data_IF_672135794264
#
_entry.id   IF_672135794264
#
_cell.length_a   1.000
_cell.length_b   1.000
_cell.length_c   1.000
_cell.angle_alpha   90.00
_cell.angle_beta   90.00
_cell.angle_gamma   90.00
#
_symmetry.space_group_name_H-M   'P 1'
#
loop_
_entity.id
_entity.type
_entity.pdbx_description
1 polymer ?
#
# COMPACT_ATOMS: atom_id res chain seq x y z
N UNK A 1 54.30 37.13 -0.48
CA UNK A 1 54.67 36.86 -1.70
C UNK A 1 54.69 35.15 -1.69
N UNK A 2 53.43 35.28 -2.34
CA UNK A 2 52.78 33.46 -2.63
C UNK A 2 51.63 33.10 -1.56
N UNK A 3 50.59 32.85 -1.64
CA UNK A 3 49.21 32.82 -2.89
C UNK A 3 48.06 32.32 -2.17
N UNK A 4 47.27 32.49 -2.47
CA UNK A 4 45.63 32.51 -2.02
C UNK A 4 45.32 31.45 -2.61
N UNK A 5 44.86 30.50 -2.04
CA UNK A 5 43.49 29.32 -2.66
C UNK A 5 42.77 28.96 -2.54
N UNK A 6 40.99 29.42 -2.14
CA UNK A 6 40.36 29.05 -1.76
C UNK A 6 39.27 28.15 -2.59
N UNK A 7 39.30 26.69 -1.80
CA UNK A 7 38.39 25.65 -2.47
C UNK A 7 38.68 24.34 -1.96
N UNK A 8 38.01 24.93 -0.70
CA UNK A 8 36.91 23.22 -0.12
C UNK A 8 35.84 23.70 0.55
N UNK A 9 34.71 23.26 0.11
CA UNK A 9 33.54 23.84 1.30
C UNK A 9 33.87 22.92 2.38
N UNK A 10 32.80 23.42 3.22
CA UNK A 10 33.10 23.07 5.03
C UNK A 10 31.67 22.23 4.99
N UNK A 11 32.51 21.32 5.08
CA UNK A 11 31.85 19.84 5.73
C UNK A 11 31.40 19.86 6.70
N UNK A 12 29.70 20.39 7.04
CA UNK A 12 29.59 20.25 8.11
C UNK A 12 28.76 18.99 8.97
N UNK A 13 30.05 18.14 9.79
CA UNK A 13 29.70 17.38 10.40
C UNK A 13 28.27 17.52 11.26
N UNK A 14 27.17 17.67 10.81
CA UNK A 14 26.18 17.47 11.49
C UNK A 14 26.05 16.27 12.87
N UNK A 15 26.61 16.76 14.08
CA UNK A 15 26.21 15.45 14.88
C UNK A 15 24.69 15.62 15.32
N UNK A 16 24.22 14.72 14.68
CA UNK A 16 22.88 14.24 15.71
C UNK A 16 22.97 13.82 16.74
N UNK A 17 22.21 14.98 17.78
CA UNK A 17 22.08 15.43 18.72
C UNK A 17 20.22 14.82 19.15
N UNK A 18 20.18 14.13 18.80
CA UNK A 18 19.15 13.14 19.71
C UNK A 18 19.33 11.50 19.22
N UNK A 19 20.05 10.75 19.78
CA UNK A 19 20.26 9.32 19.80
C UNK A 19 20.03 8.64 20.72
N UNK A 20 18.53 8.24 21.41
CA UNK A 20 18.46 7.23 22.52
C UNK A 20 17.55 6.62 21.70
N UNK A 21 17.63 5.08 22.29
CA UNK A 21 18.74 3.84 23.02
C UNK A 21 18.71 3.03 21.38
N UNK A 22 20.06 1.76 21.50
CA UNK A 22 20.58 0.59 21.24
C UNK A 22 19.48 -0.03 20.96
N UNK A 23 19.77 -0.52 19.62
CA UNK A 23 19.64 -1.87 18.57
C UNK A 23 19.06 -3.06 19.69
N UNK A 24 19.46 -3.13 21.22
CA UNK A 24 19.62 -4.03 21.88
C UNK A 24 18.94 -3.57 23.52
N UNK A 25 17.80 -3.63 23.86
CA UNK A 25 17.61 -3.21 25.23
C UNK A 25 15.75 -3.69 25.48
N UNK A 26 15.54 -4.07 26.68
CA UNK A 26 14.49 -4.72 26.95
C UNK A 26 13.31 -3.32 27.30
N UNK A 27 12.54 -2.45 26.62
CA UNK A 27 11.71 -1.64 26.41
C UNK A 27 10.32 -1.50 27.42
N UNK A 28 9.95 -2.21 27.91
CA UNK A 28 9.07 -2.79 28.56
C UNK A 28 8.73 -1.61 29.60
N UNK A 29 7.86 -1.27 29.92
CA UNK A 29 7.26 -0.01 30.86
C UNK A 29 8.16 1.39 30.74
N UNK A 30 8.39 1.85 29.44
CA UNK A 30 9.36 2.67 29.32
C UNK A 30 8.57 3.83 29.53
N UNK A 31 9.24 5.42 30.01
CA UNK A 31 8.26 6.24 30.36
C UNK A 31 8.94 7.74 29.51
N UNK A 32 8.32 8.06 28.74
CA UNK A 32 8.00 9.10 27.52
C UNK A 32 7.48 10.84 27.99
N UNK A 33 7.58 11.28 28.86
CA UNK A 33 6.76 12.44 29.61
C UNK A 33 7.17 13.58 29.64
N UNK A 34 6.11 14.58 28.88
CA UNK A 34 6.51 15.85 29.21
C UNK A 34 7.39 16.55 28.43
N UNK A 35 8.02 15.60 27.24
CA UNK A 35 8.91 16.30 26.39
C UNK A 35 8.68 17.17 24.95
N UNK A 36 9.68 17.65 24.91
CA UNK A 36 9.79 18.29 23.46
C UNK A 36 10.66 17.36 22.52
N UNK A 37 10.13 17.37 21.14
CA UNK A 37 10.83 17.29 19.98
C UNK A 37 10.90 18.24 18.98
N UNK A 38 11.89 18.62 18.87
CA UNK A 38 12.14 19.88 17.95
C UNK A 38 12.98 19.53 16.64
N UNK A 39 12.55 20.13 15.43
CA UNK A 39 13.14 19.88 14.10
C UNK A 39 14.61 20.92 14.02
N UNK A 40 13.88 21.52 14.34
CA UNK A 40 14.95 22.86 14.27
C UNK A 40 16.14 23.01 12.74
N UNK A 41 15.07 22.70 11.59
CA UNK A 41 16.09 22.43 10.66
C UNK A 41 16.25 21.41 9.50
N UNK A 42 16.44 20.31 10.89
CA UNK A 42 16.39 18.73 10.68
C UNK A 42 15.24 18.32 9.83
N UNK A 43 15.81 16.89 9.14
CA UNK A 43 14.60 16.20 9.32
C UNK A 43 14.52 15.22 10.07
N UNK A 44 13.88 14.65 10.70
CA UNK A 44 13.12 13.69 11.88
C UNK A 44 12.12 12.65 11.37
N UNK A 45 13.06 11.18 11.32
CA UNK A 45 12.35 10.34 10.58
C UNK A 45 11.27 10.03 11.27
N UNK A 46 10.93 9.86 13.06
CA UNK A 46 9.88 9.56 13.63
C UNK A 46 10.61 10.57 15.00
N UNK A 47 9.40 10.75 15.69
CA UNK A 47 9.41 11.54 16.83
C UNK A 47 9.30 11.00 17.75
N UNK A 48 8.67 10.06 18.24
CA UNK A 48 8.92 8.78 18.88
C UNK A 48 8.09 7.51 18.77
N UNK A 49 8.93 6.63 18.20
CA UNK A 49 8.53 5.50 17.77
C UNK A 49 8.51 4.77 19.27
N UNK A 50 7.25 3.62 18.91
CA UNK A 50 7.13 3.01 19.85
C UNK A 50 6.90 1.15 19.25
N UNK A 51 7.85 0.30 19.95
CA UNK A 51 7.65 -0.89 19.41
C UNK A 51 9.06 -1.51 18.49
N UNK A 52 9.84 -2.32 17.96
CA UNK A 52 10.82 -2.98 17.65
C UNK A 52 10.89 -2.54 16.58
N UNK A 53 9.42 -3.26 15.66
CA UNK A 53 8.89 -2.92 14.02
C UNK A 53 8.93 -1.41 13.76
N UNK A 54 9.24 -0.89 14.79
CA UNK A 54 9.57 0.80 13.94
C UNK A 54 11.45 1.09 13.51
N UNK A 55 12.15 -0.09 13.80
CA UNK A 55 13.51 0.30 13.48
C UNK A 55 13.52 -1.03 12.85
N UNK A 56 13.22 -1.73 12.77
CA UNK A 56 13.01 -2.93 12.50
C UNK A 56 12.09 -4.18 11.36
N UNK A 57 12.35 -5.35 10.94
CA UNK A 57 10.95 -5.98 10.63
C UNK A 57 10.08 -6.36 12.10
N UNK A 58 9.04 -6.48 12.11
CA UNK A 58 7.96 -7.42 13.34
C UNK A 58 8.85 -8.26 13.94
N UNK A 59 8.79 -8.68 15.30
CA UNK A 59 9.07 -9.86 15.51
C UNK A 59 8.36 -10.69 16.45
N UNK A 60 6.70 -11.57 15.95
CA UNK A 60 6.23 -12.10 17.19
C UNK A 60 6.66 -12.18 18.38
N UNK A 61 7.65 -12.48 18.56
CA UNK A 61 8.60 -13.15 20.07
C UNK A 61 8.66 -12.04 20.89
N UNK A 62 8.65 -11.01 19.98
CA UNK A 62 9.46 -9.59 20.55
C UNK A 62 8.70 -8.39 20.99
N UNK A 63 7.34 -8.45 21.31
CA UNK A 63 6.23 -8.08 22.07
C UNK A 63 6.96 -6.71 22.98
N UNK A 64 6.99 -5.50 23.17
CA UNK A 64 6.91 -4.89 24.19
C UNK A 64 5.86 -4.37 24.74
N UNK A 65 5.51 -3.94 26.21
CA UNK A 65 4.68 -3.99 26.98
C UNK A 65 4.95 -2.75 28.22
N UNK A 66 3.20 -2.67 28.30
CA UNK A 66 3.41 -1.23 29.57
C UNK A 66 4.00 -0.33 29.30
N UNK A 67 4.85 0.39 28.35
CA UNK A 67 4.66 1.76 28.12
C UNK A 67 4.11 2.85 28.28
N UNK A 68 4.32 4.14 28.87
CA UNK A 68 3.54 5.21 28.61
C UNK A 68 4.07 6.50 27.74
N UNK A 69 3.61 7.23 27.22
CA UNK A 69 4.30 7.88 26.31
C UNK A 69 3.23 9.55 26.48
N UNK A 70 3.26 10.28 27.33
CA UNK A 70 2.21 11.16 27.35
C UNK A 70 2.73 12.91 27.45
N UNK A 71 1.47 13.72 27.46
CA UNK A 71 1.80 14.77 27.29
C UNK A 71 3.17 15.48 26.50
N UNK A 72 4.33 14.59 25.62
CA UNK A 72 5.27 15.39 24.48
C UNK A 72 4.59 16.52 23.75
N UNK A 73 5.10 17.41 23.03
CA UNK A 73 5.02 18.11 21.91
C UNK A 73 6.13 18.13 21.15
N UNK A 74 5.81 17.58 19.67
CA UNK A 74 6.27 17.75 18.90
C UNK A 74 6.58 19.54 18.26
N UNK A 75 7.16 20.07 18.14
CA UNK A 75 7.18 21.31 17.17
C UNK A 75 8.21 21.27 16.11
N UNK A 76 7.98 22.16 14.91
CA UNK A 76 9.16 22.25 13.75
C UNK A 76 9.60 24.12 14.06
N UNK A 77 10.65 24.27 13.95
CA UNK A 77 11.38 25.86 14.20
C UNK A 77 12.65 25.74 12.89
N UNK A 78 12.32 26.96 12.16
CA UNK A 78 13.08 27.27 11.33
C UNK A 78 13.75 28.54 12.19
N UNK A 79 15.33 28.13 11.97
CA UNK A 79 16.39 28.44 12.70
C UNK A 79 17.13 29.02 11.41
N UNK A 80 16.97 29.16 10.44
CA UNK A 80 17.69 30.36 9.41
C UNK A 80 18.13 29.21 8.24
N UNK A 81 18.12 27.78 8.26
CA UNK A 81 18.29 27.07 7.47
C UNK A 81 16.79 26.15 6.71
N UNK A 82 15.96 27.12 6.84
CA UNK A 82 14.26 26.80 6.57
C UNK A 82 13.69 25.66 7.65
N UNK A 83 12.56 25.77 7.54
CA UNK A 83 11.60 24.87 8.52
C UNK A 83 12.18 23.22 8.26
N UNK A 84 12.42 23.06 9.26
CA UNK A 84 12.82 21.32 9.03
C UNK A 84 11.34 20.34 9.03
N UNK A 85 11.51 19.04 8.66
CA UNK A 85 10.33 18.30 8.56
C UNK A 85 9.96 17.11 9.62
N UNK A 86 9.12 16.42 9.73
CA UNK A 86 9.27 14.92 10.60
C UNK A 86 8.38 13.92 8.59
N UNK A 87 8.87 13.11 9.18
CA UNK A 87 8.61 11.87 8.97
C UNK A 87 7.09 11.35 9.30
N UNK A 88 7.48 10.66 11.03
CA UNK A 88 6.19 10.09 11.58
C UNK A 88 6.16 10.62 12.64
N UNK A 89 5.27 11.47 13.67
CA UNK A 89 4.93 12.16 14.83
C UNK A 89 5.10 10.87 15.76
N UNK A 90 4.17 10.31 16.25
CA UNK A 90 4.07 9.35 16.77
C UNK A 90 3.29 7.87 16.77
N UNK A 91 4.72 6.87 16.34
CA UNK A 91 4.66 5.54 16.05
C UNK A 91 4.61 4.56 16.76
N UNK A 92 2.69 4.00 16.84
CA UNK A 92 2.85 2.17 17.42
C UNK A 92 2.87 1.47 16.35
N UNK A 93 3.70 0.67 16.65
CA UNK A 93 4.50 -0.92 15.37
C UNK A 93 3.33 -2.17 16.02
N UNK A 94 3.47 -2.96 15.36
CA UNK A 94 2.54 -3.91 15.57
C UNK A 94 3.18 -4.95 16.84
N UNK A 95 4.60 -4.96 17.07
CA UNK A 95 4.95 -5.39 18.11
C UNK A 95 4.76 -4.59 19.89
N UNK A 96 3.89 -3.71 19.65
CA UNK A 96 3.39 -3.18 21.25
C UNK A 96 2.37 -4.23 21.89
N UNK A 97 2.36 -3.89 23.16
CA UNK A 97 0.97 -3.88 23.80
C UNK A 97 0.96 -3.48 25.13
N UNK A 98 -0.66 -3.31 25.69
CA UNK A 98 -0.57 -2.22 26.61
C UNK A 98 -0.44 -0.92 26.91
N UNK A 99 0.25 -0.61 26.12
CA UNK A 99 0.56 1.03 26.14
C UNK A 99 -0.28 2.20 26.46
N UNK A 100 0.21 3.07 26.85
CA UNK A 100 -0.50 4.35 27.43
C UNK A 100 -0.24 5.37 26.05
N UNK A 101 -0.57 5.63 25.41
CA UNK A 101 -0.59 6.92 24.33
C UNK A 101 -1.10 8.06 24.19
N UNK A 102 -1.27 9.30 25.51
CA UNK A 102 -2.52 9.85 25.67
C UNK A 102 -1.38 11.77 25.80
N UNK A 103 -2.50 12.14 25.32
CA UNK A 103 -2.38 13.98 25.64
C UNK A 103 -0.93 14.76 24.94
N UNK A 104 -0.47 13.85 23.88
CA UNK A 104 0.64 14.22 23.38
C UNK A 104 0.12 14.91 21.85
N UNK A 105 0.70 16.35 21.72
CA UNK A 105 0.17 17.04 20.73
C UNK A 105 1.73 17.20 19.48
N UNK A 106 0.66 17.86 18.40
CA UNK A 106 1.82 18.43 17.05
C UNK A 106 1.55 20.14 17.34
N UNK A 107 2.84 20.63 17.68
CA UNK A 107 2.42 21.89 17.26
C UNK A 107 1.59 22.66 15.96
N UNK A 108 0.47 23.47 15.78
CA UNK A 108 0.40 23.98 14.18
C UNK A 108 1.64 24.39 13.37
N UNK A 109 1.46 24.25 12.48
CA UNK A 109 2.31 24.44 11.19
C UNK A 109 3.73 22.94 11.13
N UNK A 110 3.57 22.42 12.25
CA UNK A 110 4.39 20.99 11.71
C UNK A 110 4.02 20.44 10.63
N UNK A 111 4.74 19.98 9.81
CA UNK A 111 4.65 19.32 8.61
C UNK A 111 5.05 17.74 8.61
N UNK A 112 4.46 16.72 7.79
CA UNK A 112 4.82 15.30 8.02
C UNK A 112 4.94 15.20 6.11
N UNK A 113 5.98 14.58 6.48
CA UNK A 113 6.42 14.19 4.74
C UNK A 113 7.70 13.09 4.75
N UNK A 114 7.72 12.47 3.56
CA UNK A 114 8.88 11.69 3.65
C UNK A 114 8.10 10.87 1.97
N UNK A 115 9.46 10.35 1.67
CA UNK A 115 9.53 9.37 0.74
C UNK A 115 9.36 8.02 1.49
N UNK A 116 8.72 6.97 1.11
CA UNK A 116 8.56 5.51 2.02
C UNK A 116 9.09 4.58 1.33
N UNK A 117 9.09 4.97 -0.09
CA UNK A 117 9.43 4.12 -1.62
C UNK A 117 10.13 2.90 -0.85
N UNK A 118 11.42 3.28 -0.07
CA UNK A 118 12.47 2.05 0.76
C UNK A 118 11.63 1.20 1.46
N UNK A 119 10.40 1.32 2.25
CA UNK A 119 9.92 0.38 3.01
C UNK A 119 8.67 -0.39 2.40
N UNK A 120 8.69 -0.05 0.98
CA UNK A 120 8.01 -0.57 0.50
C UNK A 120 8.46 -2.54 0.31
N UNK A 121 7.20 -3.73 0.68
CA UNK A 121 5.84 -3.52 0.48
C UNK A 121 5.44 -3.04 2.32
N UNK A 122 5.95 -3.03 3.13
CA UNK A 122 6.35 -3.47 4.45
C UNK A 122 5.72 -1.86 4.85
N UNK A 123 5.50 -1.11 4.29
CA UNK A 123 5.00 0.48 5.06
C UNK A 123 4.06 1.17 4.14
N UNK A 124 2.89 1.02 4.36
CA UNK A 124 1.69 1.92 3.87
C UNK A 124 0.94 3.18 4.48
N UNK A 125 1.47 3.46 5.10
CA UNK A 125 0.77 4.68 5.82
C UNK A 125 1.35 5.84 5.39
N UNK A 126 0.88 6.70 4.72
CA UNK A 126 1.81 7.98 4.98
C UNK A 126 2.22 8.91 6.07
N UNK A 127 3.44 9.34 5.56
CA UNK A 127 4.02 10.07 7.11
C UNK A 127 3.02 11.14 7.64
N UNK A 128 2.21 10.91 8.85
CA UNK A 128 1.39 11.81 9.41
C UNK A 128 1.82 11.68 11.01
N UNK A 129 1.19 12.81 11.76
CA UNK A 129 1.53 12.75 13.25
C UNK A 129 0.85 11.39 14.28
N UNK A 130 0.48 11.01 14.00
CA UNK A 130 -0.38 9.89 15.05
C UNK A 130 -0.59 8.86 14.13
N UNK A 131 0.32 7.51 14.18
CA UNK A 131 -0.42 6.07 13.42
C UNK A 131 0.13 5.30 14.30
N UNK A 132 -0.98 3.99 13.97
CA UNK A 132 -0.87 2.92 14.52
C UNK A 132 -1.01 1.47 13.42
N UNK A 133 0.49 0.74 14.04
CA UNK A 133 0.02 -0.74 13.17
C UNK A 133 -1.50 -1.44 13.77
N UNK A 134 -1.89 -2.29 13.55
CA UNK A 134 -3.07 -2.87 14.12
C UNK A 134 -4.24 -2.75 14.54
N UNK A 135 -5.08 -3.53 15.28
CA UNK A 135 -5.84 -2.59 16.36
C UNK A 135 -5.94 -2.36 17.23
N UNK A 136 -6.17 -0.86 17.54
CA UNK A 136 -5.77 0.10 18.90
C UNK A 136 -6.52 -0.31 20.35
N UNK A 137 -7.27 -1.75 20.28
CA UNK A 137 -7.31 -2.48 21.63
C UNK A 137 -5.96 -3.00 22.13
N UNK A 138 -5.56 -3.69 20.56
CA UNK A 138 -3.90 -4.63 21.00
C UNK A 138 -2.93 -3.49 21.40
N UNK A 139 -3.00 -2.70 21.26
CA UNK A 139 -1.94 -1.58 21.61
C UNK A 139 -2.17 -0.86 22.85
N UNK A 140 -2.87 -0.73 23.31
CA UNK A 140 -3.65 -0.66 24.75
C UNK A 140 -4.17 0.99 24.83
N UNK A 141 -4.24 2.01 25.45
CA UNK A 141 -4.92 3.16 25.57
C UNK A 141 -4.22 4.23 24.53
N UNK A 142 -4.93 4.84 23.60
CA UNK A 142 -4.11 5.43 22.79
C UNK A 142 -5.27 7.13 22.65
N UNK A 143 -4.52 8.15 22.67
CA UNK A 143 -5.76 9.11 22.00
C UNK A 143 -6.53 8.93 20.61
N UNK A 144 -7.10 9.62 20.60
CA UNK A 144 -8.33 9.37 19.52
C UNK A 144 -7.86 9.62 17.33
N UNK A 145 -7.08 9.99 18.08
CA UNK A 145 -5.89 10.87 16.56
C UNK A 145 -5.09 9.86 15.89
N UNK A 146 -5.14 9.06 16.82
CA UNK A 146 -4.46 7.58 16.10
C UNK A 146 -5.60 7.25 14.68
N UNK A 147 -4.47 7.15 13.57
CA UNK A 147 -5.22 6.56 12.63
C UNK A 147 -4.82 5.34 12.23
N UNK A 148 -5.23 4.01 11.81
CA UNK A 148 -4.61 2.47 11.47
C UNK A 148 -3.80 2.80 10.07
N UNK A 149 -2.70 2.49 9.93
CA UNK A 149 -1.63 2.01 8.57
C UNK A 149 -0.35 1.05 8.68
N UNK A 150 -0.20 0.23 8.26
CA UNK A 150 0.82 -0.44 8.52
C UNK A 150 2.35 -0.03 7.92
N UNK A 151 2.88 0.04 9.35
CA UNK A 151 4.44 0.66 9.56
C UNK A 151 5.37 0.12 9.86
N UNK A 152 6.30 -0.20 9.37
CA UNK A 152 7.24 -1.14 9.54
C UNK A 152 9.01 -0.43 9.52
N UNK A 153 10.15 -0.83 9.56
CA UNK A 153 11.22 0.06 8.99
C UNK A 153 11.01 1.54 8.75
N UNK A 154 10.49 2.09 10.03
CA UNK A 154 10.91 3.81 9.29
C UNK A 154 12.18 4.42 9.20
N UNK A 155 13.29 3.90 9.56
CA UNK A 155 14.18 4.53 9.47
C UNK A 155 14.53 4.20 8.18
N UNK A 156 14.11 3.85 7.10
CA UNK A 156 14.54 3.67 5.60
C UNK A 156 13.70 5.12 5.14
N UNK A 157 12.70 5.75 5.78
CA UNK A 157 12.20 6.74 5.09
C UNK A 157 12.94 7.93 4.55
N UNK A 158 13.11 8.46 3.63
CA UNK A 158 13.63 9.75 3.01
C UNK A 158 13.38 10.98 3.36
N UNK A 159 13.75 12.69 3.00
CA UNK A 159 13.01 13.63 3.18
C UNK A 159 12.92 13.99 1.86
N UNK A 160 12.02 14.17 1.32
CA UNK A 160 11.93 15.42 0.04
C UNK A 160 10.25 14.81 -0.39
N UNK A 161 9.87 14.89 -1.89
CA UNK A 161 8.69 14.18 -2.08
C UNK A 161 8.56 13.04 -2.57
N UNK A 162 7.69 12.41 -1.66
CA UNK A 162 7.18 11.00 -2.16
C UNK A 162 6.95 10.27 -3.14
N UNK A 163 7.61 9.18 -3.55
CA UNK A 163 7.09 8.58 -4.79
C UNK A 163 6.04 7.66 -4.49
N UNK A 164 5.43 7.50 -3.04
CA UNK A 164 4.28 6.63 -3.05
C UNK A 164 3.52 7.17 -1.63
N UNK A 165 2.52 7.08 -1.77
CA UNK A 165 1.19 7.58 -0.88
C UNK A 165 0.62 6.23 -0.36
N UNK A 166 0.31 5.96 0.87
CA UNK A 166 -0.84 5.63 1.06
C UNK A 166 -2.06 5.69 2.02
N UNK A 167 -2.87 4.73 2.07
CA UNK A 167 -3.91 5.53 2.85
C UNK A 167 -4.93 4.20 3.39
N UNK A 168 -5.50 3.71 4.57
CA UNK A 168 -6.25 3.56 5.05
C UNK A 168 -7.81 3.75 4.79
N UNK A 169 -9.01 3.13 5.16
CA UNK A 169 -10.26 3.46 4.85
C UNK A 169 -10.58 4.88 5.53
N UNK A 170 -11.02 6.12 5.31
CA UNK A 170 -11.51 7.26 5.61
C UNK A 170 -10.08 8.26 6.09
N UNK A 171 -8.88 7.79 5.29
CA UNK A 171 -8.13 8.98 5.30
C UNK A 171 -8.03 9.33 4.06
N UNK A 172 -8.58 8.80 2.34
CA UNK A 172 -8.14 9.86 1.66
C UNK A 172 -9.64 10.66 1.29
N UNK A 173 -9.45 12.04 1.21
CA UNK A 173 -10.92 12.72 0.72
C UNK A 173 -10.39 13.72 -0.20
N UNK A 174 -11.13 14.22 -1.75
CA UNK A 174 -10.52 14.71 -2.49
C UNK A 174 -11.71 15.51 -3.36
N UNK A 175 -11.72 17.09 -3.10
CA UNK A 175 -13.09 17.24 -3.75
C UNK A 175 -12.72 17.87 -4.87
N UNK A 176 -14.08 17.61 -5.43
CA UNK A 176 -14.49 18.11 -6.96
C UNK A 176 -13.11 19.39 -7.42
N UNK A 177 -12.49 19.09 -8.08
CA UNK A 177 -11.13 20.38 -8.86
C UNK A 177 -9.99 20.00 -7.88
N UNK A 178 -9.87 19.29 -6.73
CA UNK A 178 -8.28 19.10 -6.09
C UNK A 178 -7.82 17.94 -6.33
N UNK A 179 -6.39 18.33 -6.19
CA UNK A 179 -5.45 16.97 -6.39
C UNK A 179 -4.53 16.40 -4.78
N UNK A 180 -4.26 15.43 -4.74
CA UNK A 180 -2.69 15.04 -4.14
C UNK A 180 -1.66 14.81 -4.98
N UNK A 181 -0.57 14.74 -4.65
CA UNK A 181 1.00 15.14 -5.26
C UNK A 181 1.39 14.14 -4.47
N UNK A 182 2.06 13.26 -5.20
CA UNK A 182 3.59 12.91 -5.25
C UNK A 182 4.84 14.05 -6.02
N UNK A 183 5.99 12.81 -5.71
CA UNK A 183 7.10 13.45 -7.01
C UNK A 183 6.65 14.24 -8.37
N UNK A 184 6.00 13.38 -8.43
CA UNK A 184 6.11 13.32 -10.28
C UNK A 184 4.87 13.47 -10.68
N UNK A 185 4.15 12.85 -10.84
CA UNK A 185 2.45 12.69 -11.07
C UNK A 185 1.42 13.32 -9.82
N UNK A 186 -0.05 13.03 -10.08
CA UNK A 186 -1.00 13.65 -8.85
C UNK A 186 -2.24 12.55 -9.04
N UNK A 187 -3.02 12.59 -8.24
CA UNK A 187 -4.36 11.61 -8.24
C UNK A 187 -5.38 12.88 -8.20
N UNK A 188 -6.66 13.23 -9.28
CA UNK A 188 -7.07 14.63 -9.40
C UNK A 188 -8.84 13.59 -9.03
N UNK A 189 -9.61 14.54 -8.72
CA UNK A 189 -10.75 14.62 -9.32
C UNK A 189 -11.03 15.74 -9.80
N UNK A 190 -11.27 15.66 -11.65
CA UNK A 190 -11.29 16.98 -12.49
C UNK A 190 -12.75 17.67 -12.54
N UNK A 191 -12.57 19.04 -12.50
CA UNK A 191 -13.84 19.55 -12.70
C UNK A 191 -14.59 19.00 -12.81
N UNK A 192 -14.46 18.47 -14.24
CA UNK A 192 -15.32 17.55 -14.99
C UNK A 192 -15.85 16.23 -14.61
N UNK A 193 -15.66 15.65 -13.39
CA UNK A 193 -15.85 14.22 -12.39
C UNK A 193 -15.11 13.44 -12.64
N UNK A 194 -14.35 13.68 -13.68
CA UNK A 194 -12.89 12.65 -14.02
C UNK A 194 -12.06 11.98 -12.74
N UNK A 195 -12.03 10.98 -12.26
CA UNK A 195 -10.84 10.96 -11.61
C UNK A 195 -9.72 10.27 -12.51
N UNK A 196 -8.49 10.94 -12.40
CA UNK A 196 -7.57 10.30 -12.86
C UNK A 196 -6.47 10.77 -12.78
N UNK A 197 -5.17 9.88 -12.77
CA UNK A 197 -3.56 10.59 -12.33
C UNK A 197 -3.11 10.95 -13.57
N UNK A 198 -2.09 11.88 -13.50
CA UNK A 198 -1.82 12.75 -14.54
C UNK A 198 0.16 12.79 -13.65
N UNK A 199 1.09 12.97 -15.13
CA UNK A 199 2.27 13.53 -14.68
C UNK A 199 1.83 15.04 -14.57
N UNK A 200 2.86 15.47 -13.29
CA UNK A 200 3.03 16.83 -12.84
C UNK A 200 4.31 16.96 -12.92
N UNK A 201 5.05 17.91 -13.92
CA UNK A 201 6.04 18.15 -14.13
C UNK A 201 6.31 19.95 -14.11
N UNK A 202 6.79 20.54 -13.54
CA UNK A 202 7.21 21.95 -14.18
C UNK A 202 5.98 22.89 -14.12
N UNK A 203 4.85 22.58 -13.24
CA UNK A 203 3.58 23.25 -13.22
C UNK A 203 2.83 22.89 -14.59
N UNK A 204 3.09 22.31 -15.42
CA UNK A 204 2.38 21.85 -16.80
C UNK A 204 1.49 21.00 -15.96
N UNK A 205 0.10 20.53 -16.60
CA UNK A 205 -0.80 19.70 -17.18
C UNK A 205 0.04 18.86 -17.67
N UNK A 206 0.66 17.70 -17.02
CA UNK A 206 1.09 16.02 -18.11
C UNK A 206 0.38 15.51 -18.60
N UNK A 207 0.78 14.20 -19.39
CA UNK A 207 0.17 13.57 -19.45
C UNK A 207 -0.62 12.56 -19.18
N UNK A 208 -2.07 11.97 -18.83
CA UNK A 208 -2.75 11.32 -18.32
C UNK A 208 -2.62 9.78 -18.53
N UNK A 209 -2.10 9.22 -17.01
CA UNK A 209 -1.39 8.07 -16.86
C UNK A 209 -2.50 7.05 -16.53
N UNK A 210 -3.53 7.38 -16.05
CA UNK A 210 -4.78 6.48 -15.68
C UNK A 210 -5.96 7.35 -15.71
N UNK A 211 -7.20 6.75 -15.88
CA UNK A 211 -8.69 7.21 -15.99
C UNK A 211 -9.81 6.31 -15.14
N UNK A 212 -10.55 6.54 -14.62
CA UNK A 212 -11.54 5.55 -13.41
C UNK A 212 -12.60 5.83 -14.23
N UNK A 213 -12.89 6.57 -15.57
CA UNK A 213 -13.91 6.50 -16.54
C UNK A 213 -15.26 7.28 -15.49
N UNK A 214 -15.26 8.08 -15.12
CA UNK A 214 -16.56 8.96 -14.21
C UNK A 214 -16.64 9.75 -15.20
N UNK A 215 -16.12 10.16 -16.35
CA UNK A 215 -16.12 11.26 -16.96
C UNK A 215 -17.75 12.09 -16.69
N UNK A 216 -18.08 12.74 -16.57
CA UNK A 216 -19.56 13.49 -17.18
C UNK A 216 -20.55 13.49 -15.96
N UNK A 217 -20.08 11.98 -15.29
CA UNK A 217 -21.11 11.61 -14.35
C UNK A 217 -21.55 12.82 -13.10
N UNK A 218 -21.20 13.64 -13.17
CA UNK A 218 -21.07 14.19 -11.50
C UNK A 218 -20.79 15.70 -11.45
N UNK A 219 -21.00 16.30 -13.05
CA UNK A 219 -20.77 17.94 -13.36
C UNK A 219 -21.89 18.65 -12.11
N UNK A 220 -23.07 18.41 -11.98
CA UNK A 220 -23.61 19.42 -10.95
C UNK A 220 -24.06 18.80 -9.65
N UNK A 221 -22.87 17.65 -9.41
CA UNK A 221 -22.76 16.96 -8.00
C UNK A 221 -21.62 18.01 -7.42
N UNK A 222 -21.69 18.35 -5.73
CA UNK A 222 -20.85 18.30 -4.68
C UNK A 222 -19.97 17.59 -4.94
N UNK A 223 -19.13 17.01 -5.43
CA UNK A 223 -18.48 15.84 -5.58
C UNK A 223 -17.23 15.55 -5.06
N UNK A 224 -17.01 13.89 -3.95
CA UNK A 224 -15.55 14.03 -3.79
C UNK A 224 -15.37 12.95 -3.95
N UNK A 225 -14.11 12.44 -4.15
CA UNK A 225 -13.37 10.94 -4.08
C UNK A 225 -13.32 10.78 -3.10
N UNK A 226 -13.14 9.37 -2.50
CA UNK A 226 -13.41 9.06 -0.99
C UNK A 226 -12.82 7.93 -0.86
N UNK A 227 -11.81 7.07 -0.20
CA UNK A 227 -11.45 5.87 0.46
C UNK A 227 -12.56 5.79 1.66
N UNK A 228 -13.89 5.12 1.52
CA UNK A 228 -14.58 5.18 2.12
C UNK A 228 -14.09 4.22 3.54
N UNK A 229 -14.62 3.91 4.53
CA UNK A 229 -15.18 2.92 5.73
C UNK A 229 -15.27 1.74 4.54
N UNK A 230 -14.57 0.27 4.84
CA UNK A 230 -14.77 -0.62 4.04
C UNK A 230 -14.05 -0.56 3.41
N UNK A 231 -12.95 0.30 2.72
CA UNK A 231 -11.88 0.30 1.78
C UNK A 231 -12.62 0.30 0.20
N UNK A 232 -13.89 0.83 0.12
CA UNK A 232 -13.92 1.19 -1.34
C UNK A 232 -13.48 2.20 -1.83
N UNK A 233 -12.90 2.44 -3.04
CA UNK A 233 -12.63 3.82 -3.33
C UNK A 233 -13.90 4.19 -4.46
N UNK A 234 -14.53 5.41 -4.12
CA UNK A 234 -15.75 6.01 -4.73
C UNK A 234 -16.16 7.42 -4.57
N UNK A 235 -16.92 7.54 -5.83
CA UNK A 235 -16.85 9.30 -5.91
C UNK A 235 -18.34 9.12 -5.26
N UNK A 236 -18.56 10.41 -3.86
CA UNK A 236 -20.03 10.33 -3.39
C UNK A 236 -20.14 12.05 -3.67
N UNK A 237 -21.55 12.33 -3.29
CA UNK A 237 -22.34 13.22 -3.29
C UNK A 237 -21.74 14.10 -1.92
N UNK A 238 -21.32 15.13 -1.57
CA UNK A 238 -21.20 15.93 -0.15
C UNK A 238 -22.17 16.33 0.63
N UNK A 239 -23.21 16.52 -0.36
CA UNK A 239 -24.21 17.24 0.51
C UNK A 239 -25.48 16.15 0.94
N UNK A 240 -25.51 15.00 0.01
CA UNK A 240 -26.29 13.84 0.34
C UNK A 240 -25.92 12.92 1.08
N UNK A 241 -24.03 12.65 0.56
CA UNK A 241 -23.48 11.52 1.29
C UNK A 241 -24.09 9.90 -0.03
N UNK A 242 -24.44 10.17 -0.77
CA UNK A 242 -24.98 9.04 -1.70
C UNK A 242 -23.60 8.65 -2.54
N UNK A 243 -23.00 7.69 -2.66
CA UNK A 243 -22.85 7.18 -4.06
C UNK A 243 -23.08 7.49 -5.13
N UNK A 244 -22.19 8.52 -5.66
CA UNK A 244 -22.61 8.37 -7.54
C UNK A 244 -21.88 7.53 -8.32
N UNK A 245 -20.28 7.22 -7.68
CA UNK A 245 -19.93 6.34 -8.78
C UNK A 245 -18.95 5.29 -7.56
N UNK A 246 -18.88 4.04 -7.90
CA UNK A 246 -17.90 3.14 -7.29
C UNK A 246 -17.13 2.04 -8.35
N UNK A 247 -15.84 2.45 -7.82
CA UNK A 247 -14.74 1.57 -8.78
C UNK A 247 -14.84 0.22 -8.30
N UNK A 248 -15.08 0.03 -7.09
CA UNK A 248 -15.01 -0.86 -6.64
C UNK A 248 -15.85 -1.75 -5.70
N UNK A 249 -17.02 -2.03 -6.64
CA UNK A 249 -18.30 -2.87 -6.20
C UNK A 249 -18.22 -4.07 -5.47
N UNK A 250 -17.76 -5.00 -6.32
CA UNK A 250 -16.68 -6.08 -5.61
C UNK A 250 -16.51 -6.14 -4.46
N UNK A 251 -15.92 -5.18 -3.29
CA UNK A 251 -15.36 -4.71 -2.53
C UNK A 251 -16.47 -5.07 -1.14
N UNK A 252 -16.55 -6.05 -0.01
CA UNK A 252 -17.58 -5.54 0.57
C UNK A 252 -17.15 -4.95 1.29
N UNK A 253 -18.67 -3.96 2.17
CA UNK A 253 -18.15 -3.36 2.87
C UNK A 253 -18.67 -4.06 4.11
N UNK A 254 -17.92 -4.27 4.96
CA UNK A 254 -18.04 -5.56 6.21
C UNK A 254 -19.37 -4.78 7.11
N UNK A 255 -20.18 -5.54 7.79
CA UNK A 255 -21.54 -5.12 8.23
C UNK A 255 -20.59 -4.35 9.81
N UNK A 256 -19.74 -4.66 9.91
CA UNK A 256 -19.16 -4.26 11.40
C UNK A 256 -17.88 -3.57 11.07
N UNK A 257 -16.77 -2.87 11.51
CA UNK A 257 -15.59 -2.29 11.29
C UNK A 257 -14.90 -3.25 11.46
N UNK A 258 -14.52 -4.29 11.17
CA UNK A 258 -13.43 -5.41 11.47
C UNK A 258 -11.76 -4.59 11.24
N UNK A 259 -11.11 -4.96 12.02
CA UNK A 259 -9.82 -4.28 12.25
C UNK A 259 -9.38 -5.34 11.30
N UNK A 260 -9.70 -6.48 10.71
CA UNK A 260 -9.22 -7.24 9.70
C UNK A 260 -8.94 -6.74 8.14
N UNK A 261 -10.13 -5.66 8.08
CA UNK A 261 -10.48 -5.29 6.85
C UNK A 261 -9.72 -3.70 6.51
N UNK A 262 -8.98 -3.40 7.22
CA UNK A 262 -8.32 -2.25 6.90
C UNK A 262 -7.45 -2.62 5.52
N UNK A 263 -8.07 -2.45 4.19
CA UNK A 263 -7.94 -2.16 2.98
C UNK A 263 -6.68 -1.27 2.98
N UNK A 264 -5.57 -1.37 2.35
CA UNK A 264 -4.86 0.35 1.73
C UNK A 264 -4.56 0.77 0.43
N UNK A 265 -5.11 1.65 -0.42
CA UNK A 265 -5.19 2.78 -1.13
C UNK A 265 -3.90 2.71 -1.40
N UNK A 266 -3.01 2.65 -2.23
CA UNK A 266 -1.83 3.28 -2.85
C UNK A 266 -1.72 3.95 -3.71
N UNK A 267 -1.11 4.90 -3.95
CA UNK A 267 -0.72 5.81 -4.95
C UNK A 267 0.62 5.72 -5.44
N UNK A 268 1.45 5.43 -6.58
CA UNK A 268 2.66 4.79 -6.15
C UNK A 268 3.48 5.35 -7.91
N UNK A 269 4.62 6.02 -7.63
CA UNK A 269 5.33 6.41 -9.17
C UNK A 269 6.45 5.36 -9.08
N UNK A 270 6.54 3.86 -8.38
CA UNK A 270 7.44 2.92 -8.21
C UNK A 270 7.53 2.99 -9.35
N UNK A 271 8.30 2.24 -10.56
CA UNK A 271 8.84 1.51 -12.23
C UNK A 271 8.23 0.33 -11.41
N UNK A 272 7.22 -0.34 -12.83
CA UNK A 272 6.63 -1.35 -12.99
C UNK A 272 5.44 -2.15 -11.88
N UNK A 273 4.89 -0.84 -11.08
CA UNK A 273 3.72 -0.72 -10.24
C UNK A 273 2.25 -0.14 -11.18
N UNK A 274 1.06 -0.27 -10.45
CA UNK A 274 0.55 0.04 -10.67
C UNK A 274 0.42 1.18 -10.10
N UNK A 275 0.07 2.57 -10.90
CA UNK A 275 -0.12 4.07 -9.96
C UNK A 275 -0.92 3.92 -8.96
N UNK A 276 -1.99 3.34 -9.16
CA UNK A 276 -3.16 3.10 -8.24
C UNK A 276 -3.42 1.48 -8.22
N UNK A 277 -3.53 1.22 -6.50
CA UNK A 277 -4.16 0.12 -6.20
C UNK A 277 -4.67 0.13 -5.41
N UNK A 278 -5.68 -0.82 -4.65
CA UNK A 278 -6.23 -1.87 -3.40
C UNK A 278 -5.26 -2.84 -2.78
N UNK A 279 -5.03 -3.19 -1.97
CA UNK A 279 -4.90 -4.35 -1.34
C UNK A 279 -5.31 -5.06 0.13
N UNK A 280 -5.87 -5.72 0.45
CA UNK A 280 -6.27 -6.56 1.57
C UNK A 280 -4.79 -6.38 2.77
N UNK A 281 -4.60 -6.42 4.41
CA UNK A 281 -3.74 -6.25 5.17
C UNK A 281 -2.83 -7.59 4.69
N UNK A 282 -1.20 -6.99 4.70
CA UNK A 282 -0.59 -7.90 5.31
C UNK A 282 -0.74 -9.22 6.20
N UNK A 283 0.24 -10.14 6.28
CA UNK A 283 1.01 -10.70 5.38
C UNK A 283 0.96 -11.39 4.15
N UNK A 284 -0.28 -11.81 3.64
CA UNK A 284 -1.42 -12.81 2.55
C UNK A 284 -2.16 -11.12 1.88
N UNK A 285 -1.49 -9.87 1.34
CA UNK A 285 -2.10 -9.22 1.26
C UNK A 285 -2.90 -9.76 -0.73
N UNK A 286 -4.53 -9.57 -0.88
CA UNK A 286 -4.95 -9.95 -1.94
C UNK A 286 -5.08 -8.58 -2.59
N UNK A 287 -4.43 -8.52 -3.71
CA UNK A 287 -4.88 -7.35 -4.95
C UNK A 287 -6.34 -7.44 -5.27
N UNK A 288 -7.03 -6.10 -4.83
CA UNK A 288 -8.59 -6.03 -5.24
C UNK A 288 -8.54 -4.98 -6.11
N UNK A 289 -7.48 -4.24 -6.50
CA UNK A 289 -7.97 -3.12 -7.64
C UNK A 289 -6.71 -2.88 -8.24
N UNK A 290 -6.71 -2.47 -9.35
CA UNK A 290 -5.22 -2.06 -10.31
C UNK A 290 -5.58 -1.23 -11.33
N UNK A 291 -4.70 -0.01 -11.46
CA UNK A 291 -5.10 0.96 -12.24
C UNK A 291 -4.48 0.10 -13.81
N UNK A 292 -3.65 -0.44 -13.84
CA UNK A 292 -2.97 -1.00 -15.05
C UNK A 292 -3.10 -2.65 -15.12
N UNK A 293 -3.71 -3.30 -14.18
CA UNK A 293 -3.42 -4.59 -13.81
C UNK A 293 -2.47 -5.60 -14.61
N UNK A 294 -0.96 -4.53 -14.22
CA UNK A 294 0.50 -5.45 -14.43
C UNK A 294 1.17 -5.18 -13.28
N UNK A 295 1.92 -6.16 -13.02
CA UNK A 295 3.17 -6.10 -11.98
C UNK A 295 4.61 -7.01 -12.11
N UNK A 296 5.13 -6.08 -11.37
CA UNK A 296 6.65 -6.83 -11.67
C UNK A 296 6.58 -8.53 -11.09
N UNK A 297 7.22 -9.10 -12.14
CA UNK A 297 7.65 -10.44 -12.00
C UNK A 297 8.29 -10.53 -10.52
N UNK A 298 8.46 -11.58 -9.69
CA UNK A 298 9.36 -11.53 -8.50
C UNK A 298 8.70 -11.76 -7.15
N UNK A 299 7.16 -11.80 -6.98
CA UNK A 299 6.34 -12.21 -6.16
C UNK A 299 5.69 -13.30 -6.19
N UNK A 300 6.09 -13.98 -4.85
CA UNK A 300 5.06 -14.95 -4.47
C UNK A 300 3.84 -14.96 -3.82
N UNK A 301 2.78 -16.15 -4.73
CA UNK A 301 1.42 -15.69 -4.20
C UNK A 301 1.37 -17.38 -3.54
N UNK A 302 0.48 -17.04 -2.33
CA UNK A 302 0.53 -18.10 -1.21
C UNK A 302 -0.85 -18.93 -1.62
N UNK A 303 -1.10 -19.90 -1.67
CA UNK A 303 -2.38 -20.28 -1.50
C UNK A 303 -3.46 -19.46 -1.19
N UNK A 304 -4.47 -19.26 -2.05
CA UNK A 304 -5.96 -18.80 -2.13
C UNK A 304 -5.81 -16.90 -1.81
N UNK A 305 -4.51 -16.90 -1.99
CA UNK A 305 -4.07 -15.26 -3.03
C UNK A 305 -4.75 -14.58 -3.93
N UNK A 306 -5.54 -13.76 -4.15
CA UNK A 306 -5.86 -13.77 -5.24
C UNK A 306 -5.46 -12.36 -5.58
N UNK A 307 -6.24 -12.17 -6.84
CA UNK A 307 -6.43 -10.57 -7.78
C UNK A 307 -7.88 -10.68 -7.81
N UNK A 308 -8.50 -8.95 -7.71
CA UNK A 308 -9.67 -9.36 -8.47
C UNK A 308 -9.79 -7.85 -9.29
N UNK A 309 -10.33 -7.89 -10.11
CA UNK A 309 -10.45 -7.04 -11.60
C UNK A 309 -12.43 -7.10 -11.62
N UNK A 310 -12.61 -6.11 -11.28
CA UNK A 310 -14.15 -5.76 -11.50
C UNK A 310 -14.40 -5.00 -12.98
N UNK A 311 -14.99 -5.76 -14.07
CA UNK A 311 -15.18 -5.98 -15.55
C UNK A 311 -16.79 -5.25 -15.83
N UNK A 312 -16.92 -5.29 -14.97
CA UNK A 312 -18.47 -4.01 -15.03
C UNK A 312 -19.83 -4.47 -15.97
N UNK A 313 -20.81 -4.15 -16.11
CA UNK A 313 -21.60 -3.70 -17.22
C UNK A 313 -22.24 -5.69 -17.37
N UNK A 314 -22.52 -6.26 -15.70
CA UNK A 314 -23.19 -7.20 -15.75
C UNK A 314 -22.56 -8.24 -16.31
N UNK A 315 -20.92 -8.66 -15.89
CA UNK A 315 -20.03 -9.33 -16.53
C UNK A 315 -19.33 -9.56 -14.79
N UNK A 316 -19.66 -8.68 -14.11
CA UNK A 316 -19.49 -9.38 -12.57
C UNK A 316 -17.30 -9.02 -12.72
N UNK A 317 -16.94 -9.48 -11.61
CA UNK A 317 -15.28 -9.73 -11.04
C UNK A 317 -14.64 -11.01 -11.37
N UNK A 318 -13.17 -10.81 -12.11
CA UNK A 318 -12.39 -11.91 -12.77
C UNK A 318 -11.91 -11.80 -11.23
N UNK A 319 -11.51 -12.97 -10.89
CA UNK A 319 -10.88 -13.39 -9.93
C UNK A 319 -9.48 -14.14 -10.32
N UNK A 320 -8.66 -13.67 -10.09
CA UNK A 320 -6.72 -14.73 -10.44
C UNK A 320 -6.41 -15.42 -9.13
N UNK A 321 -6.57 -16.49 -9.20
CA UNK A 321 -6.67 -16.91 -7.64
C UNK A 321 -6.07 -18.36 -7.87
N UNK A 322 -4.87 -18.68 -6.55
CA UNK A 322 -3.67 -19.89 -6.73
C UNK A 322 -4.33 -20.78 -5.58
N UNK A 323 -5.11 -21.58 -6.16
CA UNK A 323 -5.53 -22.95 -5.68
C UNK A 323 -5.35 -23.63 -4.65
N UNK A 324 -6.18 -23.64 -3.52
CA UNK A 324 -5.29 -25.24 -2.86
C UNK A 324 -4.85 -26.54 -3.48
N UNK A 325 -5.57 -26.76 -4.63
CA UNK A 325 -5.57 -27.77 -5.33
C UNK A 325 -4.38 -27.63 -6.22
N UNK A 326 -3.38 -26.76 -6.11
CA UNK A 326 -2.25 -26.45 -7.21
C UNK A 326 -2.46 -26.19 -8.33
N UNK A 327 -3.89 -25.76 -9.07
CA UNK A 327 -4.28 -24.87 -9.82
C UNK A 327 -3.99 -23.29 -9.57
N UNK A 328 -3.43 -22.53 -10.82
CA UNK A 328 -4.16 -21.08 -10.95
C UNK A 328 -5.45 -21.48 -11.66
N UNK A 329 -6.49 -20.21 -11.20
CA UNK A 329 -8.06 -19.94 -11.76
C UNK A 329 -7.90 -18.69 -11.79
N UNK A 330 -8.70 -18.96 -13.24
CA UNK A 330 -9.21 -17.20 -13.31
C UNK A 330 -10.85 -18.03 -13.38
N UNK A 331 -11.20 -17.00 -11.69
CA UNK A 331 -12.67 -17.31 -11.36
C UNK A 331 -13.82 -16.15 -12.45
N UNK A 332 -14.72 -16.05 -12.54
CA UNK A 332 -15.31 -14.84 -12.66
C UNK A 332 -16.77 -14.96 -11.59
N UNK A 333 -17.15 -13.94 -11.23
CA UNK A 333 -18.65 -13.86 -10.22
C UNK A 333 -20.11 -13.74 -11.65
N UNK A 334 -20.87 -13.95 -10.84
CA UNK A 334 -22.72 -14.33 -11.63
C UNK A 334 -22.86 -13.06 -11.66
N UNK A 335 -22.15 -12.50 -10.44
CA UNK A 335 -23.02 -10.67 -10.26
C UNK A 335 -22.00 -9.88 -9.97
N UNK A 336 -22.44 -8.60 -10.10
CA UNK A 336 -21.51 -7.18 -9.89
C UNK A 336 -21.17 -7.08 -8.31
N UNK A 337 -22.22 -7.78 -7.57
CA UNK A 337 -21.77 -7.30 -6.32
C UNK A 337 -20.34 -8.15 -5.48
N UNK A 338 -20.17 -7.45 -4.31
CA UNK A 338 -19.72 -7.88 -3.58
C UNK A 338 -18.81 -9.78 -3.76
N UNK A 339 -17.82 -9.86 -3.62
CA UNK A 339 -17.03 -11.23 -3.64
C UNK A 339 -17.25 -11.40 -2.24
N UNK A 340 -17.31 -12.94 -2.04
CA UNK A 340 -16.87 -13.49 -1.14
C UNK A 340 -15.59 -13.75 -0.27
N UNK A 341 -15.20 -13.41 0.60
CA UNK A 341 -13.76 -13.43 0.74
C UNK A 341 -13.60 -13.90 2.30
N UNK A 342 -13.18 -14.75 3.07
CA UNK A 342 -11.64 -15.67 2.11
C UNK A 342 -12.68 -16.59 1.40
N UNK A 343 -11.72 -16.76 -0.01
CA UNK A 343 -12.75 -17.88 -0.85
C UNK A 343 -12.89 -19.55 -0.32
N UNK A 344 -14.11 -19.84 -0.54
CA UNK A 344 -14.41 -20.82 0.02
C UNK A 344 -14.24 -22.54 -1.00
N UNK A 345 -13.88 -23.49 -0.25
CA UNK A 345 -13.14 -24.63 -1.37
C UNK A 345 -14.39 -25.82 -0.57
N UNK A 346 -14.92 -26.36 -1.62
CA UNK A 346 -15.07 -26.34 -3.04
C UNK A 346 -15.78 -25.16 -3.52
N UNK A 347 -15.69 -24.53 -4.42
CA UNK A 347 -16.31 -23.47 -5.07
C UNK A 347 -17.59 -23.93 -5.21
N UNK A 348 -18.74 -22.81 -5.05
CA UNK A 348 -20.60 -22.59 -4.81
C UNK A 348 -20.28 -22.14 -6.43
N UNK A 349 -21.12 -23.46 -7.48
CA UNK A 349 -20.79 -23.15 -8.84
C UNK A 349 -22.01 -22.47 -9.15
N UNK A 350 -23.22 -21.77 -8.39
CA UNK A 350 -23.92 -20.68 -8.24
C UNK A 350 -23.23 -19.56 -8.06
N UNK A 351 -22.48 -19.18 -7.59
CA UNK A 351 -21.34 -17.87 -7.52
C UNK A 351 -20.28 -17.74 -8.39
N UNK A 352 -19.79 -19.00 -8.75
CA UNK A 352 -18.25 -18.76 -9.63
C UNK A 352 -18.43 -19.09 -10.93
N UNK A 353 -17.71 -18.93 -11.88
CA UNK A 353 -17.91 -19.19 -13.05
C UNK A 353 -15.78 -19.64 -13.52
N UNK A 354 -15.76 -21.02 -13.75
CA UNK A 354 -14.21 -21.08 -14.10
C UNK A 354 -14.05 -20.43 -15.47
N UNK A 355 -13.32 -19.49 -15.80
CA UNK A 355 -12.95 -19.17 -17.13
C UNK A 355 -11.61 -19.84 -17.83
N UNK A 356 -10.76 -20.07 -16.74
CA UNK A 356 -9.67 -20.23 -17.46
C UNK A 356 -8.99 -21.71 -16.15
N UNK A 357 -8.42 -22.92 -16.32
CA UNK A 357 -7.51 -23.31 -15.26
C UNK A 357 -5.83 -23.13 -15.42
N UNK A 358 -4.87 -23.44 -15.23
CA UNK A 358 -3.73 -24.26 -15.55
C UNK A 358 -3.70 -25.72 -15.74
N UNK A 359 -2.84 -26.15 -17.07
CA UNK A 359 -3.05 -27.32 -17.83
C UNK A 359 -2.30 -28.62 -16.98
N UNK A 360 -2.37 -28.55 -15.82
CA UNK A 360 -2.22 -29.21 -14.92
C UNK A 360 -3.16 -30.01 -14.13
N UNK A 361 -3.01 -31.25 -13.61
CA UNK A 361 -3.94 -32.37 -13.11
C UNK A 361 -4.29 -31.35 -11.94
N UNK A 362 -5.62 -31.15 -11.15
CA UNK A 362 -5.59 -30.82 -9.48
C UNK A 362 -5.29 -31.78 -8.55
N UNK A 363 -4.04 -30.83 -7.42
CA UNK A 363 -4.02 -32.07 -6.51
C UNK A 363 -5.46 -32.94 -6.37
N UNK A 364 -5.07 -33.98 -5.48
CA UNK A 364 -6.09 -35.01 -5.10
C UNK A 364 -6.67 -34.50 -3.68
N UNK A 365 -5.86 -33.54 -2.86
CA UNK A 365 -5.86 -33.42 -1.80
C UNK A 365 -5.72 -31.56 -1.50
N UNK A 366 -6.03 -30.87 -0.56
CA UNK A 366 -5.26 -29.82 -0.19
C UNK A 366 -3.94 -29.49 0.00
N UNK A 367 -3.31 -28.26 -0.55
CA UNK A 367 -1.77 -28.11 -0.42
C UNK A 367 -1.43 -26.96 -0.04
N UNK A 368 -1.23 -26.57 1.18
CA UNK A 368 -1.22 -24.75 1.59
C UNK A 368 -0.07 -24.36 1.56
N UNK A 369 1.24 -25.09 1.59
CA UNK A 369 2.78 -24.67 1.64
C UNK A 369 3.14 -24.77 -0.32
N UNK A 370 1.88 -24.59 -0.71
CA UNK A 370 2.18 -24.60 -2.34
C UNK A 370 2.08 -23.14 -2.76
N UNK A 371 2.99 -22.74 -3.38
CA UNK A 371 3.14 -21.12 -3.88
C UNK A 371 2.88 -21.04 -5.11
N UNK A 372 2.54 -19.98 -6.09
CA UNK A 372 2.86 -19.84 -7.08
C UNK A 372 3.34 -18.62 -7.05
N UNK A 373 4.25 -18.72 -8.49
CA UNK A 373 5.46 -17.43 -8.68
C UNK A 373 6.11 -17.33 -10.16
N UNK A 374 5.72 -16.00 -10.74
CA UNK A 374 6.06 -15.77 -11.67
C UNK A 374 7.77 -14.80 -11.44
N UNK A 375 8.77 -15.69 -11.69
CA UNK A 375 10.26 -15.18 -11.89
C UNK A 375 11.12 -16.52 -11.84
N UNK A 376 12.50 -15.56 -12.11
CA UNK A 376 13.70 -16.57 -12.43
C UNK A 376 13.66 -17.58 -11.07
N UNK A 377 13.28 -18.39 -10.49
CA UNK A 377 13.77 -19.20 -9.46
C UNK A 377 14.59 -20.35 -9.56
N UNK A 378 15.19 -20.48 -11.15
CA UNK A 378 16.03 -20.58 -11.98
C UNK A 378 16.50 -19.52 -12.85
N UNK A 379 17.45 -20.72 -13.88
CA UNK A 379 17.65 -19.77 -15.37
C UNK A 379 16.90 -20.00 -16.24
N UNK A 380 15.68 -20.29 -15.96
CA UNK A 380 14.37 -20.77 -17.29
C UNK A 380 13.53 -19.78 -17.19
N UNK A 381 13.50 -18.74 -16.40
CA UNK A 381 12.47 -17.93 -16.46
C UNK A 381 10.72 -17.55 -16.63
N UNK A 382 10.43 -18.47 -16.07
CA UNK A 382 9.35 -18.87 -15.59
C UNK A 382 8.03 -18.42 -14.71
N UNK A 383 6.45 -18.54 -15.02
CA UNK A 383 5.61 -18.79 -14.46
C UNK A 383 5.71 -20.30 -13.94
N UNK A 384 5.96 -20.75 -12.38
CA UNK A 384 6.45 -21.46 -11.83
C UNK A 384 5.19 -21.56 -10.51
N UNK A 385 4.35 -22.70 -10.67
CA UNK A 385 4.24 -23.53 -8.91
C UNK A 385 4.88 -24.19 -8.80
N UNK A 386 5.21 -24.01 -7.41
CA UNK A 386 6.24 -24.91 -6.55
C UNK A 386 5.01 -25.36 -5.20
N UNK A 387 4.92 -26.60 -5.09
CA UNK A 387 4.66 -27.52 -3.78
C UNK A 387 5.73 -28.07 -3.13
N UNK A 388 5.61 -28.63 -2.14
CA UNK A 388 6.41 -29.87 -1.03
C UNK A 388 6.26 -30.79 -2.05
N UNK A 389 7.11 -31.28 -3.10
CA UNK A 389 7.29 -32.57 -3.86
C UNK A 389 7.62 -32.39 -5.11
N UNK A 390 7.88 -31.12 -5.71
CA UNK A 390 8.01 -30.15 -7.52
C UNK A 390 7.64 -29.13 -7.72
N UNK A 391 7.55 -29.61 -9.17
CA UNK A 391 6.99 -28.21 -10.23
C UNK A 391 5.34 -29.00 -10.71
N UNK A 392 4.23 -28.75 -10.23
CA UNK A 392 3.16 -29.13 -10.06
C UNK A 392 2.78 -28.35 -12.10
N UNK A 393 3.58 -27.25 -12.22
CA UNK A 393 3.24 -26.39 -13.59
C UNK A 393 4.60 -25.36 -13.59
N UNK A 394 4.55 -25.76 -15.29
CA UNK A 394 5.44 -24.54 -15.35
C UNK A 394 4.72 -23.84 -16.49
N UNK A 395 5.21 -22.40 -17.15
CA UNK A 395 4.39 -22.00 -18.40
C UNK A 395 5.78 -22.13 -19.47
N UNK A 396 7.15 -22.68 -19.04
CA UNK A 396 7.81 -23.15 -20.50
C UNK A 396 8.69 -22.29 -21.12
N UNK A 397 8.42 -21.34 -20.36
CA UNK A 397 8.97 -20.03 -21.17
C UNK A 397 10.71 -20.02 -21.45
N UNK A 398 11.37 -20.97 -20.92
CA UNK A 398 12.91 -21.44 -21.13
C UNK A 398 13.34 -19.86 -21.34
N UNK A 399 13.91 -19.11 -20.18
CA UNK A 399 15.14 -18.20 -20.44
C UNK A 399 14.97 -17.16 -20.78
N UNK A 400 13.99 -16.51 -21.29
CA UNK A 400 13.24 -15.48 -22.10
C UNK A 400 12.89 -14.56 -21.06
N UNK A 401 13.84 -13.32 -20.77
CA UNK A 401 13.38 -12.50 -19.63
C UNK A 401 12.19 -12.09 -19.03
N UNK A 402 11.77 -12.38 -18.33
CA UNK A 402 10.15 -12.63 -18.05
C UNK A 402 10.24 -11.30 -17.09
N UNK A 403 9.77 -10.11 -17.26
CA UNK A 403 9.90 -8.71 -15.86
C UNK A 403 8.78 -8.32 -15.48
N UNK A 404 7.25 -8.51 -16.45
CA UNK A 404 5.88 -8.14 -15.89
C UNK A 404 5.15 -9.34 -16.16
N UNK A 405 4.31 -9.39 -15.51
CA UNK A 405 3.21 -10.10 -15.46
C UNK A 405 1.49 -8.98 -15.50
N UNK A 406 1.02 -9.58 -17.01
CA UNK A 406 -0.11 -9.25 -16.92
C UNK A 406 -1.68 -9.63 -16.69
N UNK A 407 -2.71 -8.74 -15.97
CA UNK A 407 -3.94 -10.11 -15.92
C UNK A 407 -5.07 -9.29 -16.51
N UNK A 408 -5.28 -10.26 -17.61
CA UNK A 408 -6.30 -9.54 -18.60
C UNK A 408 -7.45 -9.93 -18.37
N UNK A 409 -8.57 -9.63 -19.41
CA UNK A 409 -9.71 -9.79 -19.80
C UNK A 409 -10.32 -10.83 -20.32
N UNK A 410 -9.37 -12.31 -20.66
CA UNK A 410 -9.46 -13.42 -21.54
C UNK A 410 -10.25 -12.79 -23.10
N UNK A 411 -9.46 -11.63 -23.58
CA UNK A 411 -9.74 -11.13 -24.73
C UNK A 411 -8.23 -12.06 -25.87
N UNK A 412 -8.70 -11.27 -27.06
CA UNK A 412 -7.41 -11.75 -28.27
C UNK A 412 -6.01 -10.41 -27.50
N UNK A 413 -6.86 -9.54 -27.34
CA UNK A 413 -5.86 -8.42 -27.05
C UNK A 413 -5.63 -8.13 -25.81
N UNK A 414 -6.11 -9.19 -24.81
CA UNK A 414 -6.36 -9.03 -23.37
C UNK A 414 -6.34 -10.88 -22.49
N UNK A 415 -5.29 -11.45 -23.11
CA UNK A 415 -5.13 -12.67 -22.63
C UNK A 415 -5.50 -12.63 -21.11
N UNK A 416 -5.75 -13.94 -20.37
CA UNK A 416 -6.32 -13.78 -18.92
C UNK A 416 -4.41 -13.29 -18.07
N UNK A 417 -3.74 -14.14 -18.69
CA UNK A 417 -2.31 -14.28 -17.94
C UNK A 417 -1.28 -13.82 -19.24
N UNK A 418 -0.39 -12.64 -18.97
CA UNK A 418 0.40 -12.53 -20.06
C UNK A 418 1.75 -12.37 -19.13
N UNK A 419 2.96 -12.83 -19.45
CA UNK A 419 3.93 -12.31 -19.23
C UNK A 419 4.96 -11.54 -20.85
N UNK A 420 5.38 -10.47 -20.49
CA UNK A 420 6.25 -9.98 -21.10
C UNK A 420 7.45 -9.27 -20.64
N UNK A 421 8.39 -9.05 -21.45
CA UNK A 421 9.68 -8.94 -21.77
C UNK A 421 9.92 -7.40 -21.29
N UNK A 422 11.02 -7.12 -21.04
CA UNK A 422 11.32 -5.57 -20.74
C UNK A 422 11.27 -4.73 -21.63
N UNK A 423 11.35 -5.20 -23.37
CA UNK A 423 11.34 -4.24 -24.45
C UNK A 423 9.48 -4.59 -24.65
N UNK A 424 8.61 -4.66 -23.89
CA UNK A 424 7.03 -5.32 -24.15
C UNK A 424 6.69 -6.28 -24.92
N UNK A 425 7.67 -6.91 -25.10
CA UNK A 425 6.96 -8.24 -26.01
C UNK A 425 6.38 -9.09 -25.66
N UNK A 426 5.12 -10.22 -25.11
CA UNK A 426 4.73 -11.19 -25.58
C UNK A 426 5.72 -12.56 -25.48
N UNK A 427 5.77 -13.16 -24.02
CA UNK A 427 6.77 -13.95 -24.03
C UNK A 427 6.39 -15.24 -23.76
N UNK A 428 4.70 -15.22 -23.12
CA UNK A 428 4.00 -15.94 -22.99
C UNK A 428 2.52 -15.46 -22.44
N UNK A 429 1.34 -16.21 -23.42
CA UNK A 429 -0.02 -16.24 -22.40
C UNK A 429 -1.08 -17.41 -22.75
N UNK A 430 -1.79 -16.84 -22.22
CA UNK A 430 -2.77 -18.31 -22.18
C UNK A 430 -3.61 -17.81 -23.44
#
# INVERSE_FOLDING_TARGET
MVDYNPRKPFHPSFENRFQCVSDKGNYKFTRVINNTVRTEGAYIKVGVGMGPSILGKANEDSIEEGGIVMRNLIESRDIGHGKGGLGYGYAVGSDTANWTCIENVSAPGVEYFGDISESLPELIASPTAFVRDGPAEARGNLQSEFVPGHIECLFRIKPGPSTVLGWSPGQLHLALGSHVKLRSTRLCLERGGEVCVREHRHHQDGRTLWTGGSHLVHQDHAAALVFAPGGKLMIVDTNTHTTLHDFTPHIRVPDQPDSEDAHSLVLSEVPNRPVVSITSPAPHANTLFMSSYIEKCGREFGTNQFIARYIGNGRGTLVYVFSPYTQILVLRTRHDGPIRTPLEWPLDQNEWIVEWSSPNEPSAEPVLDANYMCGAITDLDCQVIYASGGVPWASGTHGKRATLLRWGLGTPEEPYLEIVDDDGNRVWST
#
